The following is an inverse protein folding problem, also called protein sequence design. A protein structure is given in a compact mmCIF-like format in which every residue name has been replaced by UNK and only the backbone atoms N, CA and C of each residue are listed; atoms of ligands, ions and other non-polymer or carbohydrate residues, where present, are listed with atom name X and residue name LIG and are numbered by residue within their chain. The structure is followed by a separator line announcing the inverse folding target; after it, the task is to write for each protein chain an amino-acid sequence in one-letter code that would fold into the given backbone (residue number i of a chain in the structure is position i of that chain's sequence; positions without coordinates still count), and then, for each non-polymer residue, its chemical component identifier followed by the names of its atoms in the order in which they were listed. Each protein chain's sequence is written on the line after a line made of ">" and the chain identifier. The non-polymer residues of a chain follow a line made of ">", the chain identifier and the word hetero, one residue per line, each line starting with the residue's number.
data_IF_804124729223
#
_entry.id   IF_804124729223
#
_cell.length_a   1.000
_cell.length_b   1.000
_cell.length_c   1.000
_cell.angle_alpha   90.00
_cell.angle_beta   90.00
_cell.angle_gamma   90.00
#
_symmetry.space_group_name_H-M   'P 1'
#
loop_
_entity.id
_entity.type
_entity.pdbx_description
1 polymer ?
#
# COMPACT_ATOMS: atom_id res chain seq x y z
N UNK A 1 -48.39 -17.88 25.23
CA UNK A 1 -47.23 -18.19 24.23
C UNK A 1 -47.61 -17.04 23.37
N UNK A 2 -46.61 -16.06 22.95
CA UNK A 2 -46.97 -15.09 21.94
C UNK A 2 -45.90 -14.68 21.36
N UNK A 3 -45.61 -14.84 20.07
CA UNK A 3 -43.66 -15.12 19.80
C UNK A 3 -43.62 -14.00 18.52
N UNK A 4 -44.27 -12.70 18.93
CA UNK A 4 -44.31 -11.68 18.29
C UNK A 4 -43.43 -10.31 18.97
N UNK A 5 -42.53 -10.62 20.17
CA UNK A 5 -41.40 -9.46 20.50
C UNK A 5 -40.55 -9.10 20.37
N UNK A 6 -39.73 -10.56 19.80
CA UNK A 6 -38.64 -10.80 20.12
C UNK A 6 -37.63 -10.60 18.32
N UNK A 7 -38.20 -10.25 17.40
CA UNK A 7 -37.38 -10.06 16.11
C UNK A 7 -36.77 -8.32 15.92
N UNK A 8 -37.02 -7.48 17.08
CA UNK A 8 -36.40 -6.41 16.58
C UNK A 8 -35.02 -5.91 17.36
N UNK A 9 -34.63 -6.37 17.93
CA UNK A 9 -33.38 -6.12 18.34
C UNK A 9 -32.17 -6.89 17.84
N UNK A 10 -32.55 -8.20 16.91
CA UNK A 10 -31.41 -8.80 16.30
C UNK A 10 -31.17 -8.50 14.75
N UNK A 11 -31.89 -7.44 14.26
CA UNK A 11 -31.62 -7.23 13.24
C UNK A 11 -30.80 -5.73 13.48
N UNK A 12 -30.45 -4.91 14.30
CA UNK A 12 -29.86 -3.71 14.66
C UNK A 12 -28.12 -4.41 14.71
N UNK A 13 -28.33 -5.32 14.93
CA UNK A 13 -26.62 -6.12 15.22
C UNK A 13 -26.24 -6.89 13.87
N UNK A 14 -26.89 -6.43 12.82
CA UNK A 14 -26.19 -6.92 11.44
C UNK A 14 -25.93 -5.89 10.41
N UNK A 15 -25.98 -4.76 11.05
CA UNK A 15 -25.58 -3.54 10.11
C UNK A 15 -24.59 -2.55 11.33
N UNK A 16 -24.08 -3.44 11.95
CA UNK A 16 -22.99 -2.16 12.89
C UNK A 16 -21.61 -2.46 12.24
N UNK A 17 -21.74 -1.57 11.47
CA UNK A 17 -19.93 -1.21 10.68
C UNK A 17 -18.71 -1.80 11.18
N UNK A 18 -18.60 -2.96 10.12
CA UNK A 18 -17.60 -3.86 9.79
C UNK A 18 -16.83 -2.76 8.86
N UNK A 19 -16.25 -2.04 10.06
CA UNK A 19 -14.91 -1.08 9.15
C UNK A 19 -14.00 -1.73 9.66
N UNK A 20 -13.55 -3.30 9.22
CA UNK A 20 -12.15 -4.33 9.62
C UNK A 20 -11.40 -3.24 8.90
N UNK A 21 -10.33 -2.93 10.14
CA UNK A 21 -9.30 -2.32 9.48
C UNK A 21 -8.62 -3.43 8.45
N UNK A 22 -8.27 -3.41 7.82
CA UNK A 22 -8.27 -4.40 6.23
C UNK A 22 -6.56 -3.90 6.12
N UNK A 23 -6.07 -4.26 7.36
CA UNK A 23 -4.22 -4.93 7.37
C UNK A 23 -4.41 -6.51 7.41
N UNK A 24 -4.54 -6.78 6.24
CA UNK A 24 -4.26 -8.73 5.81
C UNK A 24 -3.10 -9.18 6.75
N UNK A 25 -3.54 -9.75 8.27
CA UNK A 25 -2.69 -10.18 8.58
C UNK A 25 -2.16 -11.40 8.39
N UNK A 26 -2.64 -11.77 6.96
CA UNK A 26 -2.01 -13.33 6.38
C UNK A 26 -1.02 -12.88 5.12
N UNK A 27 0.16 -13.28 5.07
CA UNK A 27 1.21 -13.66 4.52
C UNK A 27 1.92 -14.73 4.79
N UNK A 28 2.21 -16.13 4.03
CA UNK A 28 2.68 -17.04 4.08
C UNK A 28 4.39 -16.41 4.21
N UNK A 29 4.55 -14.90 3.80
CA UNK A 29 6.07 -14.47 3.81
C UNK A 29 6.30 -14.02 5.17
N UNK A 30 8.06 -13.51 5.28
CA UNK A 30 7.99 -12.48 6.25
C UNK A 30 7.85 -10.99 5.51
N UNK A 31 7.45 -9.94 6.27
CA UNK A 31 6.73 -8.54 5.43
C UNK A 31 7.04 -7.64 6.44
N UNK A 32 8.29 -6.64 6.40
CA UNK A 32 8.32 -5.40 6.88
C UNK A 32 6.68 -4.22 6.48
N UNK A 33 7.08 -3.78 7.63
CA UNK A 33 5.73 -2.81 7.50
C UNK A 33 4.51 -3.51 7.14
N UNK A 34 4.39 -5.21 7.38
CA UNK A 34 2.87 -5.19 7.46
C UNK A 34 2.89 -6.13 6.03
N UNK A 35 3.50 -5.30 4.82
CA UNK A 35 3.30 -5.75 3.32
C UNK A 35 4.37 -5.43 2.73
N UNK A 36 5.71 -5.24 3.33
CA UNK A 36 6.87 -5.10 1.80
C UNK A 36 7.82 -6.15 2.45
N UNK A 37 7.47 -6.89 1.20
CA UNK A 37 8.21 -8.16 0.79
C UNK A 37 9.51 -7.77 0.34
N UNK A 38 10.63 -8.26 1.34
CA UNK A 38 12.21 -8.18 1.42
C UNK A 38 12.17 -9.42 0.69
N UNK A 39 13.75 -9.22 -0.77
CA UNK A 39 14.02 -10.45 -1.46
C UNK A 39 14.98 -10.96 -1.13
N UNK A 40 14.30 -11.76 -0.19
CA UNK A 40 15.15 -13.39 0.77
C UNK A 40 16.81 -13.91 -0.50
N UNK A 41 16.97 -13.77 -1.59
CA UNK A 41 18.30 -14.39 -2.59
C UNK A 41 18.91 -13.07 -2.79
N UNK A 42 19.14 -12.24 -1.84
CA UNK A 42 20.04 -11.08 -1.70
C UNK A 42 21.12 -10.86 -0.49
N UNK A 43 22.54 -11.32 -0.55
CA UNK A 43 23.24 -10.66 0.55
C UNK A 43 23.89 -9.00 0.38
N UNK A 44 23.47 -8.56 -0.21
CA UNK A 44 23.69 -6.81 -0.50
C UNK A 44 22.30 -6.53 -1.17
N UNK A 45 22.09 -5.49 -0.44
CA UNK A 45 20.79 -4.42 -1.37
C UNK A 45 21.47 -3.95 -2.32
N UNK A 46 20.94 -3.99 -3.21
CA UNK A 46 21.52 -3.31 -5.35
C UNK A 46 21.42 -2.06 -4.97
N UNK A 47 19.59 -1.02 -4.09
CA UNK A 47 19.96 -0.13 -4.21
C UNK A 47 20.44 1.08 -2.95
N UNK A 48 21.10 0.41 -2.49
CA UNK A 48 21.45 0.96 -0.97
C UNK A 48 23.11 1.85 -1.74
N UNK A 49 23.96 1.50 -2.83
CA UNK A 49 24.58 2.27 -3.14
C UNK A 49 24.58 3.14 -3.91
N UNK A 50 23.83 3.58 -4.83
CA UNK A 50 23.24 4.22 -6.26
C UNK A 50 21.98 4.78 -5.71
N UNK A 51 21.75 6.38 -4.98
CA UNK A 51 20.40 6.92 -5.23
C UNK A 51 19.59 7.13 -6.58
N UNK A 52 18.68 6.11 -6.08
CA UNK A 52 17.38 5.93 -7.55
C UNK A 52 17.99 4.77 -8.27
N UNK A 53 19.10 3.66 -7.84
CA UNK A 53 18.92 2.51 -8.93
C UNK A 53 17.68 1.34 -9.04
N UNK A 54 16.60 1.56 -7.90
CA UNK A 54 15.66 0.68 -7.70
C UNK A 54 14.38 1.56 -8.33
N UNK A 55 14.55 3.09 -9.13
CA UNK A 55 13.30 3.37 -10.32
C UNK A 55 12.94 2.27 -11.33
N UNK A 56 11.89 2.29 -11.99
CA UNK A 56 11.36 2.04 -12.71
C UNK A 56 12.49 2.93 -13.89
N UNK A 57 12.72 2.59 -14.70
CA UNK A 57 13.57 3.06 -16.05
C UNK A 57 12.71 3.88 -16.65
N UNK A 58 12.92 5.59 -16.53
CA UNK A 58 12.18 6.39 -17.65
C UNK A 58 13.02 6.20 -18.87
N UNK A 59 12.24 6.50 -19.57
CA UNK A 59 11.78 6.32 -21.04
C UNK A 59 12.64 7.89 -22.09
N UNK A 60 13.62 7.99 -22.28
CA UNK A 60 14.05 9.02 -22.63
C UNK A 60 13.43 9.50 -23.95
N UNK A 61 12.93 8.96 -25.01
CA UNK A 61 12.30 8.95 -25.85
C UNK A 61 10.75 9.37 -25.66
N UNK A 62 10.06 8.61 -25.31
CA UNK A 62 8.65 8.93 -24.59
C UNK A 62 8.43 9.72 -23.43
N UNK A 63 9.53 9.84 -22.80
CA UNK A 63 8.80 10.50 -21.24
C UNK A 63 8.41 9.34 -20.21
N UNK A 64 7.93 8.53 -20.68
CA UNK A 64 6.93 7.65 -19.88
C UNK A 64 8.25 6.50 -19.14
N UNK A 65 7.18 6.07 -17.79
CA UNK A 65 8.16 4.89 -16.97
C UNK A 65 7.08 3.62 -17.38
N UNK A 66 8.08 2.92 -18.17
CA UNK A 66 6.84 1.68 -18.63
C UNK A 66 7.45 0.89 -17.45
N UNK A 67 5.87 0.23 -16.61
CA UNK A 67 6.03 -0.84 -15.75
C UNK A 67 5.33 -2.05 -16.56
N UNK A 68 6.14 -2.90 -16.87
CA UNK A 68 5.55 -4.27 -17.56
C UNK A 68 4.87 -5.18 -16.28
N UNK A 69 3.87 -5.86 -16.58
CA UNK A 69 2.77 -6.61 -15.61
C UNK A 69 1.84 -7.35 -16.54
N UNK A 70 2.17 -8.99 -15.77
CA UNK A 70 1.61 -9.90 -15.97
C UNK A 70 -0.15 -10.20 -14.60
N UNK A 71 -1.19 -10.00 -15.38
CA UNK A 71 -2.38 -10.63 -14.74
C UNK A 71 -2.06 -11.96 -14.04
N UNK A 72 -2.55 -12.64 -13.34
CA UNK A 72 -3.04 -13.87 -12.93
C UNK A 72 -4.16 -14.49 -13.89
N UNK A 73 -4.52 -15.67 -14.21
CA UNK A 73 -5.81 -16.20 -14.87
C UNK A 73 -6.53 -16.88 -13.54
N UNK A 74 -6.41 -16.40 -12.74
CA UNK A 74 -6.90 -16.77 -11.52
C UNK A 74 -7.94 -15.67 -10.92
N UNK A 75 -8.02 -14.56 -11.22
CA UNK A 75 -8.88 -12.96 -11.04
C UNK A 75 -9.90 -13.51 -12.31
N UNK A 76 -11.17 -13.04 -11.67
CA UNK A 76 -12.20 -12.66 -12.30
C UNK A 76 -11.72 -11.72 -13.34
N UNK A 77 -13.28 -11.76 -14.78
CA UNK A 77 -13.35 -10.19 -15.46
C UNK A 77 -13.82 -8.99 -14.65
N UNK A 78 -14.39 -9.35 -13.36
CA UNK A 78 -14.66 -7.61 -12.82
C UNK A 78 -13.15 -7.43 -11.98
N UNK A 79 -12.75 -8.53 -11.29
CA UNK A 79 -11.07 -8.17 -10.60
C UNK A 79 -10.22 -7.92 -11.31
N UNK A 80 -9.64 -8.28 -12.57
CA UNK A 80 -9.34 -7.90 -13.73
C UNK A 80 -9.47 -6.30 -13.96
N UNK A 81 -10.75 -6.35 -14.23
CA UNK A 81 -11.08 -4.67 -14.27
C UNK A 81 -10.84 -3.77 -13.42
N UNK A 82 -10.90 -4.03 -11.87
CA UNK A 82 -10.86 -3.57 -10.90
C UNK A 82 -9.71 -2.70 -10.83
N UNK A 83 -8.66 -4.07 -11.19
CA UNK A 83 -7.03 -3.98 -11.16
C UNK A 83 -6.44 -2.44 -11.93
N UNK A 84 -7.09 -2.87 -13.27
CA UNK A 84 -6.99 -1.90 -14.59
C UNK A 84 -7.34 -0.12 -14.35
N UNK A 85 -8.40 -0.31 -13.50
CA UNK A 85 -9.30 0.85 -13.32
C UNK A 85 -7.80 1.69 -12.25
N UNK A 86 -7.89 0.68 -11.74
CA UNK A 86 -6.61 1.21 -10.52
C UNK A 86 -5.51 2.03 -10.83
N UNK A 87 -4.92 1.08 -11.79
CA UNK A 87 -3.61 1.19 -12.16
C UNK A 87 -3.62 2.69 -13.42
N UNK A 88 -5.03 2.71 -13.98
CA UNK A 88 -5.96 3.66 -14.73
C UNK A 88 -5.39 5.15 -13.99
N UNK A 89 -5.61 5.34 -12.61
CA UNK A 89 -5.57 6.58 -12.10
C UNK A 89 -4.12 7.04 -11.73
N UNK A 90 -2.95 6.23 -12.32
CA UNK A 90 -1.50 6.39 -12.37
C UNK A 90 -1.36 6.81 -13.64
N UNK A 91 -1.65 6.31 -14.75
CA UNK A 91 -1.79 6.99 -15.67
C UNK A 91 -2.10 8.45 -16.92
N UNK A 92 -3.31 8.84 -15.48
CA UNK A 92 -3.67 9.79 -16.05
C UNK A 92 -3.50 11.03 -15.20
N UNK A 93 -2.83 10.79 -14.44
CA UNK A 93 -1.93 11.83 -13.24
C UNK A 93 -0.50 11.42 -13.26
N UNK A 94 0.33 10.92 -13.72
CA UNK A 94 1.00 10.56 -13.76
C UNK A 94 2.12 10.40 -15.31
N UNK A 95 3.41 10.23 -15.51
CA UNK A 95 3.95 9.70 -16.61
C UNK A 95 4.15 7.72 -16.24
N UNK A 96 4.18 7.15 -15.25
CA UNK A 96 4.34 6.17 -14.93
C UNK A 96 2.81 5.32 -15.81
N UNK A 97 3.37 4.55 -16.26
CA UNK A 97 2.51 3.56 -17.78
C UNK A 97 2.78 2.18 -17.16
N UNK A 98 1.25 1.13 -17.28
CA UNK A 98 0.97 -0.20 -16.80
C UNK A 98 1.04 -0.64 -17.98
N UNK A 99 1.82 -1.75 -18.32
CA UNK A 99 2.14 -2.28 -20.23
C UNK A 99 1.99 -3.46 -19.80
N UNK A 100 0.80 -4.33 -20.65
CA UNK A 100 1.35 -5.78 -20.90
C UNK A 100 2.47 -6.30 -21.09
N UNK A 101 3.03 -7.32 -20.40
CA UNK A 101 4.51 -7.89 -20.12
C UNK A 101 4.61 -8.55 -21.75
N UNK A 102 5.67 -8.24 -22.37
CA UNK A 102 6.09 -8.82 -23.45
C UNK A 102 7.14 -10.21 -23.26
N UNK A 103 8.60 -9.49 -22.91
CA UNK A 103 9.87 -9.93 -23.05
C UNK A 103 10.32 -9.72 -21.71
N UNK A 104 10.50 -8.46 -21.12
CA UNK A 104 11.07 -7.56 -20.30
C UNK A 104 11.92 -8.28 -19.17
N UNK A 105 13.25 -8.36 -18.91
CA UNK A 105 13.54 -8.89 -17.68
C UNK A 105 12.92 -8.49 -16.06
N UNK A 106 12.67 -7.31 -16.53
CA UNK A 106 12.13 -6.70 -15.00
C UNK A 106 10.34 -6.66 -15.42
N UNK A 107 10.01 -6.99 -13.97
CA UNK A 107 7.89 -7.21 -14.95
C UNK A 107 7.58 -7.64 -13.36
N UNK A 108 5.97 -6.61 -13.10
CA UNK A 108 5.23 -6.79 -12.17
C UNK A 108 4.39 -8.25 -12.20
N UNK A 109 4.23 -9.25 -11.65
CA UNK A 109 3.93 -10.35 -11.45
C UNK A 109 2.40 -10.14 -10.79
N UNK A 110 1.14 -10.13 -10.99
CA UNK A 110 0.66 -9.28 -9.67
C UNK A 110 -1.02 -11.18 -9.86
N UNK A 111 -0.51 -11.43 -8.82
CA UNK A 111 -1.02 -13.19 -8.42
C UNK A 111 -2.03 -12.66 -7.34
N UNK A 112 -3.21 -13.64 -6.81
CA UNK A 112 -3.81 -13.91 -5.57
C UNK A 112 -3.13 -14.37 -4.94
N UNK A 113 -2.01 -14.15 -3.79
CA UNK A 113 -1.34 -14.96 -2.75
C UNK A 113 -2.44 -14.88 -2.01
N UNK A 114 -1.53 -15.15 -0.53
CA UNK A 114 -2.53 -15.10 0.99
C UNK A 114 -1.82 -13.42 0.89
N UNK A 115 -2.79 -12.43 1.36
CA UNK A 115 -2.73 -11.10 1.65
C UNK A 115 -1.99 -10.52 0.76
N UNK A 116 -2.09 -9.02 1.08
CA UNK A 116 -1.62 -7.44 0.02
C UNK A 116 -0.35 -7.34 0.37
N UNK A 117 0.30 -7.61 -0.85
CA UNK A 117 1.91 -7.12 -0.28
C UNK A 117 2.75 -7.29 -1.67
N UNK A 118 3.75 -6.04 -2.11
CA UNK A 118 4.49 -5.84 -2.97
C UNK A 118 5.90 -5.53 -2.38
N UNK A 119 6.70 -5.51 -3.40
CA UNK A 119 8.44 -5.55 -3.30
C UNK A 119 8.64 -4.28 -3.45
N UNK A 120 9.62 -2.97 -2.66
CA UNK A 120 9.63 -1.69 -2.87
C UNK A 120 10.77 -1.54 -3.95
N UNK A 121 9.91 -1.13 -5.09
CA UNK A 121 10.49 -0.32 -5.83
C UNK A 121 10.91 -1.67 -7.03
N UNK A 122 11.98 -1.05 -7.64
CA UNK A 122 12.30 -1.92 -9.03
C UNK A 122 13.32 -2.95 -8.89
N UNK A 123 13.09 -4.18 -8.70
CA UNK A 123 14.15 -5.17 -8.25
C UNK A 123 15.45 -5.76 -9.17
N UNK A 124 14.82 -5.21 -10.67
CA UNK A 124 15.58 -5.89 -11.87
C UNK A 124 14.98 -7.08 -12.61
N UNK A 125 14.12 -8.02 -12.05
CA UNK A 125 13.75 -9.24 -12.07
C UNK A 125 12.28 -9.32 -12.24
N UNK A 126 11.63 -10.80 -12.59
CA UNK A 126 10.47 -10.84 -11.83
C UNK A 126 9.97 -10.33 -10.34
N UNK A 127 8.85 -9.37 -10.50
CA UNK A 127 8.62 -9.12 -8.50
C UNK A 127 6.93 -9.43 -8.58
N UNK A 128 7.09 -10.20 -7.32
CA UNK A 128 5.52 -10.00 -7.26
C UNK A 128 4.66 -9.12 -6.83
N UNK A 129 3.32 -8.71 -6.77
CA UNK A 129 2.78 -8.02 -6.28
C UNK A 129 1.73 -9.02 -5.82
N UNK A 130 1.17 -9.15 -4.70
CA UNK A 130 0.45 -10.10 -4.36
C UNK A 130 -1.53 -9.10 -4.16
N UNK A 131 -2.21 -9.88 -4.45
CA UNK A 131 -3.93 -8.89 -4.40
C UNK A 131 -4.70 -10.32 -4.30
N UNK A 132 -4.87 -10.86 -2.77
CA UNK A 132 -5.74 -11.64 -2.21
C UNK A 132 -7.19 -11.15 -3.15
N UNK A 133 -7.48 -12.13 -3.92
CA UNK A 133 -9.12 -12.08 -4.45
C UNK A 133 -10.09 -11.16 -3.22
N UNK A 134 -9.95 -12.19 -2.06
CA UNK A 134 -11.10 -11.15 -1.20
C UNK A 134 -10.03 -10.40 -0.62
N UNK A 135 -10.57 -9.20 -0.09
CA UNK A 135 -9.97 -8.05 0.73
C UNK A 135 -9.02 -7.07 0.15
N UNK A 136 -8.33 -7.82 -1.05
CA UNK A 136 -7.37 -6.70 -1.52
C UNK A 136 -7.68 -6.08 -2.94
N UNK A 137 -8.65 -6.65 -3.38
CA UNK A 137 -9.25 -6.65 -4.84
C UNK A 137 -10.04 -4.96 -4.88
N UNK A 138 -9.31 -3.87 -4.05
CA UNK A 138 -9.95 -2.54 -3.65
C UNK A 138 -9.13 -1.84 -4.29
N UNK A 139 -9.97 -0.79 -5.08
CA UNK A 139 -9.06 0.13 -5.47
C UNK A 139 -8.31 1.14 -5.11
N UNK A 140 -8.18 1.45 -3.70
CA UNK A 140 -6.57 2.17 -3.05
C UNK A 140 -6.05 1.17 -2.84
N UNK A 141 -6.17 -0.03 -1.91
CA UNK A 141 -5.48 -1.04 -1.47
C UNK A 141 -4.63 -1.49 -2.97
N UNK A 142 -5.06 -1.53 -4.36
CA UNK A 142 -4.51 -2.15 -5.32
C UNK A 142 -3.03 -0.84 -5.67
N UNK A 143 -3.71 0.49 -5.57
CA UNK A 143 -2.63 1.60 -5.87
C UNK A 143 -1.72 1.48 -4.93
N UNK A 144 -1.77 1.34 -3.39
CA UNK A 144 -0.90 1.33 -2.21
C UNK A 144 0.24 -0.11 -2.06
N UNK A 145 -0.27 -1.17 -3.09
CA UNK A 145 0.85 -1.78 -3.88
C UNK A 145 1.30 -1.43 -4.76
N UNK A 146 1.06 -0.45 -5.70
CA UNK A 146 1.26 -0.11 -6.80
C UNK A 146 2.33 0.65 -6.52
N UNK A 147 2.32 1.52 -5.29
CA UNK A 147 2.78 2.42 -4.98
C UNK A 147 4.58 2.19 -4.31
N UNK A 148 4.15 0.89 -3.39
CA UNK A 148 5.26 0.08 -2.91
C UNK A 148 6.19 -0.43 -4.31
N UNK A 149 5.80 -0.71 -5.37
CA UNK A 149 6.47 -1.18 -6.51
C UNK A 149 6.99 -0.37 -7.22
N UNK A 150 6.87 0.91 -7.05
CA UNK A 150 7.11 2.08 -7.25
C UNK A 150 8.13 3.04 -6.53
N UNK A 151 8.43 2.33 -5.47
CA UNK A 151 9.28 2.70 -4.20
C UNK A 151 9.16 3.79 -2.98
N UNK A 152 7.75 3.31 -2.94
CA UNK A 152 7.21 4.61 -1.71
C UNK A 152 7.26 3.25 -0.38
N UNK A 153 7.41 3.41 0.67
CA UNK A 153 7.33 3.54 1.62
C UNK A 153 6.07 4.47 2.34
N UNK A 154 5.73 3.36 3.55
CA UNK A 154 4.24 3.85 4.35
C UNK A 154 4.64 5.13 4.91
N UNK A 155 3.58 6.43 4.86
CA UNK A 155 3.36 7.74 5.31
C UNK A 155 3.71 7.74 6.25
N UNK A 156 3.46 6.58 7.95
CA UNK A 156 3.90 7.02 9.31
C UNK A 156 5.19 6.49 9.53
N UNK A 157 5.54 6.00 8.86
CA UNK A 157 7.31 5.67 8.95
C UNK A 157 8.27 6.72 8.30
N UNK A 158 7.66 7.35 8.23
CA UNK A 158 8.53 8.58 7.57
C UNK A 158 9.73 9.51 8.64
N UNK A 159 10.56 9.62 8.30
CA UNK A 159 11.44 9.77 9.04
C UNK A 159 11.65 11.16 10.22
N UNK A 160 10.57 12.43 9.91
CA UNK A 160 10.06 12.98 10.55
C UNK A 160 8.27 12.93 10.78
N UNK A 161 8.18 11.61 11.02
CA UNK A 161 6.85 11.39 11.47
C UNK A 161 5.99 11.57 12.56
N UNK A 162 7.28 11.96 13.80
CA UNK A 162 6.82 11.90 15.37
C UNK A 162 6.44 13.20 15.53
N UNK A 163 6.37 14.18 14.30
CA UNK A 163 5.99 15.77 14.30
C UNK A 163 4.69 16.11 14.09
N UNK A 164 4.00 14.80 14.09
CA UNK A 164 2.46 14.68 13.15
C UNK A 164 1.58 13.55 13.64
N UNK A 165 2.61 12.27 14.02
CA UNK A 165 2.10 11.11 15.17
C UNK A 165 2.63 10.93 16.04
N UNK A 166 1.89 10.44 17.20
CA UNK A 166 1.78 9.55 18.25
C UNK A 166 1.83 8.13 17.68
N UNK A 167 2.44 7.04 18.13
CA UNK A 167 3.27 5.73 17.98
C UNK A 167 2.71 5.36 19.83
N UNK A 168 1.14 4.42 20.00
CA UNK A 168 0.92 3.76 21.03
C UNK A 168 1.31 2.97 21.14
N UNK A 169 2.86 2.65 21.84
CA UNK A 169 3.15 1.43 21.24
C UNK A 169 2.84 0.35 22.47
N UNK A 170 2.51 0.38 23.73
CA UNK A 170 1.64 -0.45 24.66
C UNK A 170 0.40 -1.40 23.96
N UNK A 171 -0.08 -0.08 22.29
CA UNK A 171 -1.46 -0.77 22.35
C UNK A 171 -1.14 -1.81 20.95
N UNK A 172 0.30 -2.05 20.71
CA UNK A 172 0.60 -2.56 19.82
C UNK A 172 1.04 -4.20 20.08
N UNK A 173 0.55 -5.14 19.11
CA UNK A 173 0.93 -6.39 19.26
C UNK A 173 2.34 -6.83 19.22
N UNK A 174 2.82 -7.20 20.16
CA UNK A 174 4.76 -6.85 20.01
C UNK A 174 5.17 -7.74 18.96
N UNK A 175 4.65 -8.69 18.70
CA UNK A 175 5.37 -9.10 17.30
C UNK A 175 5.84 -7.92 16.09
N UNK A 176 4.39 -7.18 15.74
CA UNK A 176 4.81 -6.51 15.00
C UNK A 176 5.39 -4.57 15.38
N UNK A 177 5.77 -4.54 16.80
CA UNK A 177 6.95 -3.39 16.96
C UNK A 177 7.53 -2.90 15.55
N UNK A 178 8.14 -3.60 14.92
CA UNK A 178 9.10 -3.18 13.68
C UNK A 178 8.36 -2.54 12.49
N UNK A 179 6.71 -3.18 12.20
CA UNK A 179 6.05 -2.70 11.32
C UNK A 179 5.85 -0.54 11.63
N UNK A 180 6.59 -0.09 12.82
CA UNK A 180 6.09 1.17 13.20
C UNK A 180 7.62 1.59 13.48
N UNK A 181 8.19 1.38 13.09
CA UNK A 181 10.34 1.93 13.06
C UNK A 181 9.99 2.85 11.38
N UNK A 182 10.72 4.00 11.98
CA UNK A 182 11.08 5.11 11.47
C UNK A 182 12.31 4.65 10.32
N UNK A 183 11.91 4.68 8.76
CA UNK A 183 12.46 4.63 8.09
C UNK A 183 13.59 6.23 7.70
N UNK A 184 14.82 5.70 6.86
CA UNK A 184 15.55 6.78 6.40
C UNK A 184 14.52 7.24 5.14
N UNK A 185 13.81 7.81 4.99
CA UNK A 185 12.59 8.63 3.80
C UNK A 185 13.54 9.92 3.30
N UNK A 186 13.70 9.81 1.68
CA UNK A 186 13.74 11.00 1.17
C UNK A 186 12.08 11.27 1.03
N UNK A 187 12.06 12.52 1.59
CA UNK A 187 10.40 12.87 1.94
C UNK A 187 10.49 13.55 0.51
N UNK A 188 11.16 13.67 -0.65
CA UNK A 188 10.88 14.82 -1.54
C UNK A 188 10.73 16.10 -1.79
N UNK A 189 10.69 16.65 -0.78
CA UNK A 189 9.98 17.86 -0.05
C UNK A 189 9.25 18.06 -0.04
N UNK A 190 7.89 16.93 0.18
CA UNK A 190 6.65 17.12 0.45
C UNK A 190 6.42 16.85 2.09
N UNK A 191 5.34 17.65 2.27
CA UNK A 191 4.76 17.70 3.37
C UNK A 191 4.30 16.29 3.84
N UNK A 192 4.09 15.93 5.49
CA UNK A 192 3.20 14.82 5.40
C UNK A 192 1.87 14.70 5.21
N UNK A 193 1.05 13.35 4.72
CA UNK A 193 0.40 13.58 4.19
C UNK A 193 -0.85 12.89 5.34
N UNK A 194 -1.63 12.86 6.35
CA UNK A 194 -2.55 12.11 6.63
C UNK A 194 -3.71 11.54 5.92
N UNK A 195 -3.57 11.90 4.67
CA UNK A 195 -5.02 11.53 3.45
C UNK A 195 -3.85 10.85 2.54
N UNK A 196 -3.26 10.38 2.74
CA UNK A 196 -1.62 9.08 1.66
C UNK A 196 -2.69 8.05 2.42
N UNK A 197 -2.76 7.11 0.86
CA UNK A 197 -3.20 5.80 0.15
C UNK A 197 -1.96 4.89 1.54
N UNK A 198 -0.59 5.34 1.20
CA UNK A 198 0.23 4.70 1.91
C UNK A 198 0.00 5.18 4.13
N UNK A 199 -0.70 5.70 4.36
CA UNK A 199 -0.68 6.19 5.87
C UNK A 199 -2.05 4.88 6.41
N UNK A 200 -1.38 4.22 7.33
CA UNK A 200 -1.83 3.04 8.47
C UNK A 200 -3.12 3.49 8.81
N UNK A 201 -3.92 3.54 8.98
CA UNK A 201 -4.76 3.53 9.98
C UNK A 201 -4.86 3.54 11.69
N UNK A 202 -5.73 4.02 12.27
CA UNK A 202 -5.53 4.25 13.86
C UNK A 202 -5.05 3.01 14.37
N UNK A 203 -5.88 1.95 14.36
CA UNK A 203 -6.28 0.84 14.63
C UNK A 203 -5.22 -0.35 14.08
N UNK A 204 -3.89 -0.21 13.56
CA UNK A 204 -2.95 -1.06 12.62
C UNK A 204 -2.76 -1.86 13.34
N UNK A 205 -2.31 -3.14 13.86
CA UNK A 205 -1.76 -4.22 14.55
C UNK A 205 -2.03 -3.70 16.30
N UNK A 206 -3.04 -3.61 16.50
CA UNK A 206 -3.39 -3.04 18.06
C UNK A 206 -3.82 -5.22 18.28
N UNK A 207 -3.84 -4.61 19.77
CA UNK A 207 -4.10 -5.76 20.26
C UNK A 207 -5.30 -6.23 20.33
N UNK A 208 -6.05 -5.55 20.30
CA UNK A 208 -7.56 -5.61 20.40
C UNK A 208 -8.07 -4.32 18.91
N UNK A 209 -9.15 -5.17 18.32
CA UNK A 209 -9.34 -4.07 16.90
C UNK A 209 -9.66 -2.83 17.12
N UNK A 210 -9.86 -2.36 18.95
CA UNK A 210 -10.13 -1.03 19.05
C UNK A 210 -8.87 -0.47 19.46
N UNK A 211 -7.92 -0.97 19.68
CA UNK A 211 -6.82 -0.42 20.14
C UNK A 211 -6.09 0.36 19.14
N UNK A 212 -5.87 1.52 19.64
CA UNK A 212 -5.69 2.90 18.73
C UNK A 212 -4.04 2.52 18.96
N UNK A 213 -3.25 2.15 17.88
CA UNK A 213 -1.95 2.10 17.48
C UNK A 213 -1.47 3.87 16.76
N UNK A 214 -2.02 4.33 16.50
CA UNK A 214 -1.70 5.72 15.89
C UNK A 214 -2.56 7.18 16.11
N UNK A 215 -1.89 7.74 16.57
CA UNK A 215 -2.91 9.16 16.60
C UNK A 215 -1.97 10.26 16.58
N UNK A 216 -3.01 11.04 15.25
CA UNK A 216 -2.88 12.22 15.14
C UNK A 216 -2.42 13.31 15.94
N UNK A 217 -1.62 14.51 15.73
CA UNK A 217 -1.03 15.27 16.39
C UNK A 217 -0.90 16.84 15.27
N UNK A 218 -1.40 17.74 16.43
CA UNK A 218 -1.91 18.38 17.51
C UNK A 218 -3.23 17.78 17.34
N UNK A 219 -3.88 17.23 16.74
CA UNK A 219 -5.58 17.64 16.55
C UNK A 219 -5.88 15.66 16.10
N UNK A 220 -6.50 15.25 17.31
CA UNK A 220 -6.11 13.68 17.26
C UNK A 220 -7.51 13.12 16.56
N UNK A 221 -8.48 14.32 15.83
CA UNK A 221 -9.41 14.04 14.84
C UNK A 221 -9.18 13.76 13.56
N UNK A 222 -8.07 14.46 13.21
CA UNK A 222 -7.81 14.11 11.39
C UNK A 222 -7.79 12.73 10.87
N UNK A 223 -8.60 12.24 10.10
CA UNK A 223 -8.50 11.07 9.70
C UNK A 223 -7.42 10.18 8.92
N UNK A 224 -6.84 9.23 9.69
CA UNK A 224 -5.91 8.44 8.64
C UNK A 224 -6.03 7.03 8.19
N UNK A 225 -5.47 6.31 7.38
CA UNK A 225 -5.91 4.69 6.59
C UNK A 225 -7.14 5.06 6.05
N UNK A 226 -6.91 6.37 4.70
CA UNK A 226 -8.19 5.58 3.89
C UNK A 226 -7.57 4.89 2.67
N UNK A 227 -8.80 3.98 1.94
CA UNK A 227 -8.41 3.10 1.24
C UNK A 227 -9.12 3.61 -0.09
N UNK A 228 -9.58 4.39 -0.29
CA UNK A 228 -10.33 5.35 -1.43
C UNK A 228 -9.82 5.53 -2.75
N UNK A 229 -8.72 5.62 -2.52
CA UNK A 229 -7.25 5.85 -3.73
C UNK A 229 -5.72 7.32 -3.09
N UNK A 230 -5.04 6.96 -4.55
CA UNK A 230 -4.20 7.80 -3.86
C UNK A 230 -4.71 9.40 -3.28
N UNK A 231 -3.71 9.43 -2.70
CA UNK A 231 -3.81 11.75 -2.57
C UNK A 231 -3.10 12.48 -3.82
N UNK A 232 -3.56 13.73 -3.47
CA UNK A 232 -2.67 14.62 -4.36
C UNK A 232 -1.12 14.36 -4.69
N UNK A 233 -0.57 14.46 -2.73
CA UNK A 233 0.17 14.39 -2.26
C UNK A 233 1.19 12.95 -2.70
N UNK A 234 -0.12 11.84 -3.12
CA UNK A 234 0.96 10.73 -3.49
C UNK A 234 1.39 10.81 -4.80
N UNK A 235 0.31 11.32 -5.53
CA UNK A 235 0.90 11.56 -7.08
C UNK A 235 1.61 12.75 -7.30
N UNK A 236 1.90 13.47 -6.67
CA UNK A 236 2.65 14.57 -6.92
C UNK A 236 4.01 14.05 -6.20
N UNK A 237 4.76 13.36 -5.19
CA UNK A 237 5.78 12.31 -5.01
C UNK A 237 6.16 11.41 -6.31
N UNK A 238 4.95 10.52 -7.12
CA UNK A 238 5.55 9.79 -8.34
C UNK A 238 6.12 10.87 -8.66
N UNK A 239 5.49 11.96 -9.52
CA UNK A 239 5.73 12.70 -10.22
C UNK A 239 7.17 13.78 -10.73
N UNK A 240 7.62 13.70 -8.60
CA UNK A 240 8.35 14.26 -8.39
C UNK A 240 9.76 13.24 -8.78
N UNK A 241 9.38 12.25 -7.49
CA UNK A 241 10.31 11.04 -7.86
C UNK A 241 10.71 10.88 -9.40
N UNK A 242 9.60 10.74 -10.44
CA UNK A 242 9.69 10.25 -11.63
C UNK A 242 9.95 10.69 -12.62
N UNK A 243 10.05 12.32 -12.43
CA UNK A 243 10.38 13.82 -13.15
C UNK A 243 9.40 13.87 -14.07
N UNK A 244 8.36 13.28 -13.53
CA UNK A 244 7.12 13.61 -14.75
C UNK A 244 6.92 15.16 -15.18
N UNK A 245 7.47 15.05 -16.77
CA UNK A 245 6.61 16.19 -17.15
C UNK A 245 5.39 16.70 -17.34
N UNK A 246 4.81 17.92 -16.78
CA UNK A 246 3.70 18.34 -17.17
C UNK A 246 3.32 18.91 -18.69
#
# INVERSE_FOLDING_TARGET
>A
MDLTTTVSLLLLLLLGLFILSFISIGSTDFLVEGDILIPRTRNALKCANKQYSCRWPKSLTSGTVDVPYVLSDKYDNGEKKTILDAMKGFETATCVRFIPWTSETAYLSIEPKYGCFSLLGRIGDKQVVSLQRFGCVQHGIIQHELLHALGFYHEHTRSDRDQYIRVNWQNIIKDFFNNFDKMDTDNLNTRYDYSSVMHYGRTAFGITPQSETLTPIPDPNVPIGQIVGMSDIDILRVNILYQCKK
#
